data_IF_696374686170
#
_entry.id   IF_696374686170
#
_cell.length_a   1.000
_cell.length_b   1.000
_cell.length_c   1.000
_cell.angle_alpha   90.00
_cell.angle_beta   90.00
_cell.angle_gamma   90.00
#
_symmetry.space_group_name_H-M   'P 1'
#
loop_
_entity.id
_entity.type
_entity.pdbx_description
1 polymer ?
#
# COMPACT_ATOMS: atom_id res chain seq x y z
N UNK A 1 10.17 -3.51 25.23
CA UNK A 1 9.13 -4.22 25.58
C UNK A 1 7.95 -3.71 25.02
N UNK A 2 7.29 -2.19 25.29
CA UNK A 2 6.04 -1.57 25.43
C UNK A 2 6.01 -1.25 23.70
N UNK A 3 7.05 -0.80 23.18
CA UNK A 3 7.16 0.01 22.00
C UNK A 3 7.16 -1.67 20.90
N UNK A 4 7.35 -2.76 21.43
CA UNK A 4 6.59 -4.22 20.74
C UNK A 4 5.96 -4.27 20.01
N UNK A 5 4.80 -3.98 21.34
CA UNK A 5 3.21 -4.40 21.30
C UNK A 5 2.76 -3.37 20.17
N UNK A 6 2.88 -2.04 20.10
CA UNK A 6 2.59 -1.12 19.24
C UNK A 6 3.33 -1.52 17.73
N UNK A 7 4.46 -2.17 18.01
CA UNK A 7 4.81 -2.48 16.54
C UNK A 7 4.37 -3.90 15.61
N UNK A 8 4.03 -4.64 16.73
CA UNK A 8 3.26 -5.98 16.43
C UNK A 8 1.94 -5.82 16.16
N UNK A 9 0.82 -4.56 16.52
CA UNK A 9 -0.08 -4.33 15.98
C UNK A 9 -0.36 -3.49 14.72
N UNK A 10 0.39 -2.70 14.44
CA UNK A 10 0.85 -1.61 13.96
C UNK A 10 1.41 -2.50 11.96
N UNK A 11 1.96 -3.70 12.53
CA UNK A 11 2.39 -4.63 11.55
C UNK A 11 1.19 -5.65 10.83
N UNK A 12 0.71 -6.03 12.00
CA UNK A 12 -0.28 -7.30 11.10
C UNK A 12 -1.46 -6.60 10.74
N UNK A 13 -1.63 -5.24 11.41
CA UNK A 13 -3.00 -4.14 10.60
C UNK A 13 -2.19 -3.89 9.37
N UNK A 14 -1.30 -3.82 8.56
CA UNK A 14 -0.30 -3.69 7.49
C UNK A 14 -0.59 -4.68 6.68
N UNK A 15 -0.26 -6.17 7.46
CA UNK A 15 -0.46 -7.25 6.58
C UNK A 15 -1.62 -7.61 6.46
N UNK A 16 -2.48 -7.29 7.08
CA UNK A 16 -4.45 -7.64 7.02
C UNK A 16 -4.50 -6.63 5.97
N UNK A 17 -4.39 -5.23 5.74
CA UNK A 17 -4.78 -4.66 5.05
C UNK A 17 -4.46 -4.97 3.26
N UNK A 18 -3.06 -5.15 3.20
CA UNK A 18 -2.88 -5.93 1.75
C UNK A 18 -3.61 -7.56 1.52
N UNK A 19 -3.84 -8.23 2.59
CA UNK A 19 -4.74 -9.38 2.28
C UNK A 19 -5.88 -8.68 2.03
N UNK A 20 -6.33 -7.94 2.50
CA UNK A 20 -7.73 -7.20 1.97
C UNK A 20 -8.03 -7.01 0.94
N UNK A 21 -6.91 -6.41 0.71
CA UNK A 21 -6.76 -5.88 -0.47
C UNK A 21 -6.87 -6.77 -1.78
N UNK A 22 -6.62 -7.69 -2.03
CA UNK A 22 -6.98 -8.88 -2.54
C UNK A 22 -8.11 -8.99 -2.67
N UNK A 23 -8.76 -9.76 -1.32
CA UNK A 23 -10.01 -9.89 -1.06
C UNK A 23 -10.91 -9.37 -1.67
N UNK A 24 -10.89 -7.94 -1.94
CA UNK A 24 -11.40 -7.18 -2.25
C UNK A 24 -12.04 -6.80 -3.67
N UNK A 25 -10.56 -6.34 -4.05
CA UNK A 25 -10.75 -7.15 -5.48
C UNK A 25 -11.05 -8.58 -6.07
N UNK A 26 -11.64 -9.09 -5.44
CA UNK A 26 -11.71 -10.52 -5.75
C UNK A 26 -13.30 -10.26 -5.84
N UNK A 27 -13.69 -10.01 -4.92
CA UNK A 27 -15.08 -9.77 -4.54
C UNK A 27 -15.90 -8.89 -5.15
N UNK A 28 -14.76 -7.55 -5.89
CA UNK A 28 -15.49 -6.39 -6.51
C UNK A 28 -15.72 -7.65 -8.33
N UNK A 29 -14.48 -8.39 -8.51
CA UNK A 29 -14.49 -8.48 -9.84
C UNK A 29 -16.12 -10.01 -9.99
N UNK A 30 -15.75 -10.43 -8.68
CA UNK A 30 -16.92 -11.91 -8.73
C UNK A 30 -18.14 -11.00 -9.12
N UNK A 31 -18.74 -9.44 -8.43
CA UNK A 31 -20.13 -8.95 -8.30
C UNK A 31 -20.25 -8.44 -9.75
N UNK A 32 -18.93 -7.73 -10.52
CA UNK A 32 -18.89 -7.62 -11.63
C UNK A 32 -19.33 -8.82 -12.83
N UNK A 33 -18.69 -9.93 -12.27
CA UNK A 33 -19.10 -11.17 -13.26
C UNK A 33 -20.63 -11.59 -12.90
N UNK A 34 -20.76 -11.46 -12.00
CA UNK A 34 -22.64 -11.74 -11.46
C UNK A 34 -23.52 -10.43 -12.36
N UNK A 35 -22.94 -9.66 -12.49
CA UNK A 35 -23.62 -8.50 -13.07
C UNK A 35 -23.69 -8.50 -15.06
N UNK A 36 -22.98 -9.52 -14.86
CA UNK A 36 -22.96 -9.65 -16.90
C UNK A 36 -21.98 -8.67 -17.35
N UNK A 37 -20.99 -7.95 -16.78
CA UNK A 37 -20.36 -7.24 -16.98
C UNK A 37 -18.71 -7.71 -17.31
N UNK A 38 -18.49 -9.05 -18.10
CA UNK A 38 -17.52 -9.62 -18.12
C UNK A 38 -16.13 -9.13 -18.77
N UNK A 39 -16.48 -8.22 -20.00
CA UNK A 39 -15.28 -7.22 -21.13
C UNK A 39 -14.79 -6.16 -20.27
N UNK A 40 -13.79 -5.86 -20.64
CA UNK A 40 -13.50 -4.12 -20.32
C UNK A 40 -14.25 -3.36 -21.12
N UNK A 41 -15.02 -2.77 -20.17
CA UNK A 41 -16.01 -1.95 -21.20
C UNK A 41 -16.06 -0.37 -20.62
N UNK A 42 -15.76 0.82 -21.34
CA UNK A 42 -16.21 1.78 -20.80
C UNK A 42 -17.24 2.06 -19.69
N UNK A 43 -18.38 1.64 -19.69
CA UNK A 43 -19.40 1.69 -18.83
C UNK A 43 -19.04 1.15 -17.44
N UNK A 44 -18.65 -0.26 -17.40
CA UNK A 44 -18.05 -0.80 -16.73
C UNK A 44 -17.15 0.27 -15.38
N UNK A 45 -16.49 0.41 -16.00
CA UNK A 45 -15.60 1.22 -15.65
C UNK A 45 -15.99 2.90 -14.81
N UNK A 46 -16.87 3.32 -16.14
CA UNK A 46 -17.71 4.42 -14.86
C UNK A 46 -18.73 4.03 -13.85
N UNK A 47 -19.21 2.73 -14.28
CA UNK A 47 -19.87 1.96 -12.76
C UNK A 47 -19.46 1.64 -11.75
N UNK A 48 -18.55 1.50 -12.05
CA UNK A 48 -17.17 1.00 -10.78
C UNK A 48 -16.99 1.92 -9.83
N UNK A 49 -16.46 3.13 -10.61
CA UNK A 49 -15.78 4.37 -10.66
C UNK A 49 -16.86 4.86 -9.15
N UNK A 50 -17.96 4.99 -10.32
CA UNK A 50 -19.63 5.82 -9.28
C UNK A 50 -20.11 5.17 -7.71
N UNK A 51 -19.91 3.72 -8.27
CA UNK A 51 -20.22 2.85 -7.06
C UNK A 51 -19.14 2.95 -5.58
N UNK A 52 -18.01 3.16 -6.33
CA UNK A 52 -17.06 3.49 -4.85
C UNK A 52 -16.96 4.81 -4.43
N UNK A 53 -17.11 6.10 -5.36
CA UNK A 53 -17.53 7.23 -4.83
C UNK A 53 -18.72 7.13 -4.32
N UNK A 54 -19.83 6.36 -4.32
CA UNK A 54 -21.23 6.58 -3.46
C UNK A 54 -20.73 5.87 -2.42
N UNK A 55 -19.88 4.68 -2.08
CA UNK A 55 -20.07 3.86 -0.89
C UNK A 55 -19.07 4.64 -0.17
N UNK A 56 -17.89 5.16 -0.81
CA UNK A 56 -16.79 5.98 0.68
C UNK A 56 -17.75 7.28 0.53
N UNK A 57 -18.30 7.87 0.06
CA UNK A 57 -19.26 9.11 0.56
C UNK A 57 -20.25 8.70 1.55
N UNK A 58 -20.90 7.73 1.54
CA UNK A 58 -21.83 7.08 2.42
C UNK A 58 -21.23 7.40 3.78
N UNK A 59 -20.28 6.34 3.66
CA UNK A 59 -19.55 6.19 4.86
C UNK A 59 -18.50 7.19 5.61
N UNK A 60 -18.22 7.99 4.92
CA UNK A 60 -17.53 9.25 5.36
C UNK A 60 -18.42 10.50 5.73
N UNK A 61 -19.47 10.97 5.33
CA UNK A 61 -20.27 11.33 5.49
C UNK A 61 -21.11 11.90 6.77
N UNK A 62 -21.34 10.99 7.89
CA UNK A 62 -21.55 10.84 8.94
C UNK A 62 -20.69 11.23 9.64
N UNK A 63 -19.39 11.07 9.27
CA UNK A 63 -18.07 11.17 10.26
C UNK A 63 -17.44 12.49 10.18
N UNK A 64 -17.52 13.23 10.80
CA UNK A 64 -17.00 14.97 10.77
C UNK A 64 -15.27 14.71 10.74
N UNK A 65 -15.04 14.00 11.61
CA UNK A 65 -13.70 13.58 11.49
C UNK A 65 -13.09 13.18 10.30
N UNK A 66 -13.74 12.61 9.38
CA UNK A 66 -13.29 12.14 7.85
C UNK A 66 -13.18 13.43 6.71
N UNK A 67 -14.08 14.62 7.15
CA UNK A 67 -14.20 15.50 6.64
C UNK A 67 -12.93 16.48 6.30
N UNK A 68 -12.03 16.26 7.30
CA UNK A 68 -10.66 17.00 7.11
C UNK A 68 -9.50 16.04 6.52
N UNK A 69 -8.93 17.39 5.89
CA UNK A 69 -7.66 16.76 4.79
C UNK A 69 -6.56 15.84 6.02
N UNK A 70 -6.41 14.46 5.04
CA UNK A 70 -5.55 13.83 5.61
C UNK A 70 -3.66 14.28 6.27
N UNK A 71 -3.35 15.89 5.38
CA UNK A 71 -2.37 16.69 5.74
C UNK A 71 -2.92 16.96 7.44
N UNK A 72 -3.97 17.69 7.22
CA UNK A 72 -4.31 18.39 8.83
C UNK A 72 -4.55 17.34 9.97
N UNK A 73 -4.99 15.87 9.66
CA UNK A 73 -4.93 15.17 10.42
C UNK A 73 -3.64 14.71 10.68
N UNK A 74 -2.63 14.52 10.20
CA UNK A 74 -1.36 14.50 9.99
C UNK A 74 -0.45 15.44 11.23
N UNK A 75 -0.25 16.43 10.28
CA UNK A 75 0.02 17.78 11.63
C UNK A 75 -0.59 17.67 13.32
N UNK A 76 -2.43 17.22 13.07
CA UNK A 76 -2.70 17.55 14.74
C UNK A 76 -2.15 16.14 15.38
N UNK A 77 -1.92 14.71 15.16
CA UNK A 77 -1.39 13.78 15.16
C UNK A 77 0.20 13.74 15.84
N UNK A 78 0.42 14.50 14.79
CA UNK A 78 2.45 14.79 15.43
C UNK A 78 2.50 15.76 16.32
N UNK A 79 1.11 16.36 16.82
CA UNK A 79 1.71 17.38 17.52
C UNK A 79 1.77 17.04 19.07
N UNK A 80 3.05 17.86 20.10
CA UNK A 80 2.98 16.66 21.04
C UNK A 80 1.97 17.50 22.65
N UNK A 81 1.57 18.13 22.01
CA UNK A 81 -0.14 18.63 23.07
C UNK A 81 -1.11 17.79 22.41
N UNK A 82 -2.20 17.91 23.75
CA UNK A 82 -3.46 17.10 23.35
C UNK A 82 -4.14 17.37 22.16
N UNK A 83 -5.40 16.62 21.50
CA UNK A 83 -5.77 16.85 20.38
C UNK A 83 -6.31 18.13 20.46
N UNK A 84 -6.78 18.77 19.56
CA UNK A 84 -7.24 20.69 19.56
C UNK A 84 -8.45 20.20 19.00
N UNK A 85 -8.39 19.81 18.13
CA UNK A 85 -9.71 19.63 17.21
C UNK A 85 -10.99 19.48 17.64
N UNK A 86 -12.23 19.91 17.77
CA UNK A 86 -13.60 19.36 17.95
C UNK A 86 -13.82 18.09 18.01
N UNK A 87 -13.62 17.77 16.26
CA UNK A 87 -13.94 16.77 15.66
C UNK A 87 -13.66 15.42 16.56
N UNK A 88 -12.53 15.38 17.01
CA UNK A 88 -11.82 14.34 18.19
C UNK A 88 -12.87 14.22 18.91
N UNK A 89 -13.96 14.60 19.27
CA UNK A 89 -14.85 14.34 21.19
C UNK A 89 -15.92 14.57 20.27
N UNK A 90 -16.95 14.28 18.83
CA UNK A 90 -17.71 14.32 18.40
C UNK A 90 -18.59 12.91 18.67
N UNK A 91 -17.88 11.76 18.86
CA UNK A 91 -18.34 10.48 19.37
C UNK A 91 -18.23 10.05 20.52
N UNK A 92 -17.19 10.33 21.01
CA UNK A 92 -17.11 10.48 22.53
C UNK A 92 -16.13 11.28 23.40
N UNK A 93 -16.74 11.95 24.46
CA UNK A 93 -15.71 12.74 25.35
C UNK A 93 -14.51 12.09 25.50
N UNK A 94 -14.06 10.78 25.07
CA UNK A 94 -12.81 10.46 25.15
C UNK A 94 -12.15 10.38 23.61
N UNK A 95 -11.22 11.24 23.15
CA UNK A 95 -10.60 10.92 21.93
C UNK A 95 -10.43 9.77 21.36
N UNK A 96 -9.53 8.77 22.40
CA UNK A 96 -9.02 7.53 21.73
C UNK A 96 -10.83 6.88 21.20
N UNK A 97 -11.18 6.85 21.53
CA UNK A 97 -12.92 5.51 20.94
C UNK A 97 -12.94 6.82 19.84
N UNK A 98 -12.87 8.00 19.79
CA UNK A 98 -13.23 8.65 17.97
C UNK A 98 -11.54 8.21 17.09
N UNK A 99 -10.51 8.18 17.85
CA UNK A 99 -9.15 7.60 16.95
C UNK A 99 -9.37 6.50 16.48
N UNK A 100 -9.95 5.36 17.78
CA UNK A 100 -10.09 4.06 17.06
C UNK A 100 -11.55 4.14 16.20
N UNK A 101 -12.13 4.64 16.04
CA UNK A 101 -13.44 4.67 14.72
C UNK A 101 -12.79 5.40 13.66
N UNK A 102 -11.75 6.21 13.65
CA UNK A 102 -11.60 6.99 12.63
C UNK A 102 -10.12 5.87 12.33
N UNK A 103 -9.16 4.81 12.90
CA UNK A 103 -8.19 4.29 12.05
C UNK A 103 -9.53 2.87 11.32
N UNK A 104 -10.29 2.57 11.56
CA UNK A 104 -11.43 1.98 10.79
C UNK A 104 -12.20 1.78 9.56
N UNK A 105 -12.39 3.09 9.86
CA UNK A 105 -13.54 3.75 9.14
C UNK A 105 -12.65 4.31 7.93
N UNK A 106 -10.81 5.06 8.45
CA UNK A 106 -10.06 5.51 6.95
C UNK A 106 -9.72 4.07 6.61
N UNK A 107 -9.57 2.94 7.47
CA UNK A 107 -8.67 1.65 6.61
C UNK A 107 -9.70 1.12 5.36
N UNK A 108 -11.10 1.30 6.14
CA UNK A 108 -12.02 1.11 4.95
C UNK A 108 -12.34 1.41 3.81
N UNK A 109 -12.07 2.83 4.15
CA UNK A 109 -12.07 3.66 2.66
C UNK A 109 -10.48 3.61 1.90
N UNK A 110 -9.88 3.57 2.58
CA UNK A 110 -8.89 3.29 1.82
C UNK A 110 -8.18 2.36 0.96
N UNK A 111 -9.04 0.82 1.44
CA UNK A 111 -9.39 -0.20 0.70
C UNK A 111 -10.02 -0.35 -0.98
N UNK A 112 -11.22 0.53 -1.02
CA UNK A 112 -12.40 0.54 -1.66
C UNK A 112 -11.57 0.72 -3.25
N UNK A 113 -10.75 2.15 -2.70
CA UNK A 113 -10.12 2.50 -4.43
C UNK A 113 -9.20 1.55 -5.04
N UNK A 114 -8.59 0.97 -4.26
CA UNK A 114 -7.26 -0.27 -4.31
C UNK A 114 -7.34 -0.61 -5.88
N UNK A 115 -8.49 -1.41 -5.51
CA UNK A 115 -9.32 -2.29 -6.97
C UNK A 115 -9.39 -1.71 -8.63
N UNK A 116 -10.29 -0.44 -8.17
CA UNK A 116 -10.23 0.61 -8.98
C UNK A 116 -9.58 0.87 -10.08
N UNK A 117 -9.90 1.16 -11.17
CA UNK A 117 -9.35 1.31 -12.61
C UNK A 117 -9.06 2.91 -12.74
N UNK A 118 -8.68 3.25 -11.72
CA UNK A 118 -8.37 4.64 -11.35
C UNK A 118 -6.61 5.09 -11.01
N UNK A 119 -5.93 6.17 -11.16
CA UNK A 119 -4.48 6.44 -10.92
C UNK A 119 -4.95 6.76 -9.37
N UNK A 120 -4.56 5.72 -8.77
CA UNK A 120 -4.80 6.11 -6.98
C UNK A 120 -3.44 6.33 -6.65
N UNK A 121 -2.76 7.54 -5.58
CA UNK A 121 -2.03 6.60 -4.63
C UNK A 121 -2.07 6.54 -3.25
N UNK A 122 -1.40 4.87 -2.81
CA UNK A 122 -1.95 4.42 -1.72
C UNK A 122 -1.37 4.93 -0.41
N UNK A 123 0.17 5.51 -0.70
CA UNK A 123 1.38 5.77 0.62
C UNK A 123 0.62 6.76 1.42
N UNK A 124 -0.16 7.41 0.87
CA UNK A 124 -0.70 8.81 2.07
C UNK A 124 -1.45 8.28 2.66
N UNK A 125 -2.83 7.47 3.01
CA UNK A 125 -4.18 6.75 3.53
C UNK A 125 -3.09 5.96 4.31
N UNK A 126 -2.19 4.87 4.22
CA UNK A 126 -1.76 4.36 4.95
C UNK A 126 -0.73 4.98 6.04
N UNK A 127 0.40 6.09 5.42
CA UNK A 127 0.54 7.18 6.23
C UNK A 127 -0.08 7.43 7.37
N UNK A 128 -0.87 7.94 6.97
CA UNK A 128 -2.13 8.53 8.39
C UNK A 128 -2.66 7.78 8.90
N UNK A 129 -3.40 6.34 8.43
CA UNK A 129 -3.50 4.65 9.20
C UNK A 129 -2.56 4.67 10.19
N UNK A 130 -1.37 4.33 10.01
CA UNK A 130 -0.41 4.31 10.48
C UNK A 130 0.45 6.02 11.76
N UNK A 131 0.06 6.69 11.35
CA UNK A 131 -0.06 7.72 12.44
C UNK A 131 -1.33 8.06 13.48
N UNK A 132 -2.30 7.38 13.14
CA UNK A 132 -3.56 7.56 13.84
C UNK A 132 -3.47 6.33 14.96
N UNK A 133 -3.09 4.91 14.59
CA UNK A 133 -2.56 4.08 15.45
C UNK A 133 -1.38 4.44 16.33
N UNK A 134 -0.36 4.82 15.61
CA UNK A 134 1.03 5.12 16.60
C UNK A 134 0.26 6.54 17.81
N UNK A 135 -0.88 6.87 17.46
CA UNK A 135 -0.95 8.18 18.52
C UNK A 135 -2.22 7.45 18.80
N UNK A 136 -2.97 6.96 18.58
CA UNK A 136 -3.97 5.92 19.83
C UNK A 136 -2.94 5.25 20.68
N UNK A 137 -2.02 4.74 20.74
CA UNK A 137 -1.15 4.33 21.72
C UNK A 137 -0.53 5.04 22.09
N UNK A 138 0.11 5.95 21.98
CA UNK A 138 0.68 7.26 22.46
C UNK A 138 -0.36 7.43 23.57
N UNK A 139 -1.58 7.99 23.81
CA UNK A 139 -2.96 8.51 24.13
C UNK A 139 -3.24 7.13 25.02
N UNK A 140 -3.05 5.98 24.96
CA UNK A 140 -3.57 4.89 25.76
C UNK A 140 -2.45 4.77 26.88
N UNK A 141 -0.99 4.85 26.63
CA UNK A 141 0.16 4.58 27.07
C UNK A 141 -0.15 5.77 28.23
N UNK A 142 0.00 7.13 28.10
CA UNK A 142 -0.58 8.41 28.92
C UNK A 142 -1.12 8.24 30.42
N UNK A 143 -2.66 7.42 29.80
CA UNK A 143 -3.66 7.37 30.98
C UNK A 143 -3.39 6.15 31.63
N UNK A 144 -2.28 5.04 30.92
CA UNK A 144 -2.17 3.77 31.99
C UNK A 144 -1.41 3.90 32.81
N UNK A 145 -0.12 4.39 32.26
CA UNK A 145 1.60 4.28 32.38
C UNK A 145 2.15 5.58 32.52
N UNK A 146 1.66 6.94 32.32
CA UNK A 146 2.03 7.82 32.22
C UNK A 146 4.09 8.00 31.87
N UNK A 147 4.06 7.64 30.91
CA UNK A 147 5.54 7.64 30.05
C UNK A 147 5.92 8.99 29.85
N UNK A 148 7.08 9.03 30.17
CA UNK A 148 8.26 10.67 29.94
C UNK A 148 8.24 11.39 28.50
N UNK A 149 7.66 9.98 27.30
CA UNK A 149 7.56 10.20 26.37
C UNK A 149 6.17 11.02 25.70
N UNK A 150 6.01 11.30 24.54
CA UNK A 150 4.83 12.08 24.03
C UNK A 150 4.57 10.64 22.90
N UNK A 151 3.10 11.53 23.10
CA UNK A 151 2.38 10.55 22.14
C UNK A 151 2.52 10.73 20.41
N UNK A 152 2.80 11.90 20.15
CA UNK A 152 3.28 12.51 18.90
C UNK A 152 4.70 11.22 18.24
N UNK A 153 5.72 11.17 19.37
CA UNK A 153 7.11 10.46 18.95
C UNK A 153 6.16 8.98 18.23
N UNK A 154 4.96 8.40 19.10
CA UNK A 154 4.46 6.91 19.15
C UNK A 154 3.84 6.87 18.01
N UNK A 155 3.43 8.16 17.49
CA UNK A 155 2.24 8.53 16.04
C UNK A 155 3.15 8.56 15.29
N UNK A 156 4.38 9.20 15.31
CA UNK A 156 5.67 9.27 14.07
C UNK A 156 6.46 7.73 13.57
N UNK A 157 6.81 6.85 15.10
CA UNK A 157 6.79 5.61 15.12
C UNK A 157 6.02 4.88 13.89
N UNK A 158 4.60 4.83 14.57
CA UNK A 158 3.55 4.54 13.85
C UNK A 158 3.60 4.30 12.39
N UNK A 159 3.40 5.56 12.12
CA UNK A 159 3.02 6.10 10.76
C UNK A 159 4.25 5.53 9.54
N UNK A 160 5.79 5.03 10.28
CA UNK A 160 6.51 4.72 9.31
C UNK A 160 6.76 3.09 9.48
N UNK A 161 6.52 2.73 10.64
CA UNK A 161 6.25 1.48 10.43
C UNK A 161 5.55 0.21 9.64
N UNK A 162 3.89 1.17 9.60
CA UNK A 162 2.85 0.90 8.57
C UNK A 162 3.10 1.31 7.06
N UNK A 163 3.79 1.79 6.91
CA UNK A 163 4.29 2.54 5.54
C UNK A 163 5.25 1.77 5.37
N UNK A 164 6.19 1.27 5.58
CA UNK A 164 7.56 0.52 5.91
C UNK A 164 6.92 -1.08 4.95
N UNK A 165 5.93 -1.45 6.53
CA UNK A 165 5.51 -2.90 6.54
C UNK A 165 4.57 -3.23 4.99
N UNK A 166 3.85 -2.17 4.50
CA UNK A 166 2.80 -2.29 3.63
C UNK A 166 3.37 -2.00 2.07
N UNK A 167 4.49 -1.11 1.74
CA UNK A 167 5.56 -0.88 0.59
C UNK A 167 6.41 -2.15 1.11
N UNK A 168 6.89 -2.67 1.96
CA UNK A 168 8.26 -3.36 2.10
C UNK A 168 9.12 -2.80 1.86
N UNK A 169 9.75 -1.85 2.21
CA UNK A 169 10.77 -0.81 2.02
C UNK A 169 11.06 -0.07 3.16
N UNK A 170 12.51 -0.16 3.36
CA UNK A 170 13.22 0.61 4.45
C UNK A 170 13.60 1.84 4.42
N UNK A 171 13.20 2.28 3.23
CA UNK A 171 13.29 3.52 2.81
C UNK A 171 12.44 4.66 3.17
N UNK A 172 11.31 4.24 3.90
CA UNK A 172 9.92 4.87 4.15
C UNK A 172 10.50 5.73 5.35
N UNK A 173 11.25 4.96 6.74
CA UNK A 173 12.12 5.83 7.55
C UNK A 173 13.11 6.77 7.23
N UNK A 174 13.58 6.53 6.34
CA UNK A 174 14.17 7.65 6.03
C UNK A 174 13.37 9.12 5.28
N UNK A 175 12.14 8.77 4.68
CA UNK A 175 11.60 9.88 4.51
C UNK A 175 10.74 10.39 5.92
N UNK A 176 10.49 9.81 6.81
CA UNK A 176 10.24 10.09 7.92
C UNK A 176 10.97 11.22 8.31
N UNK A 177 12.27 10.67 8.26
CA UNK A 177 13.79 11.86 9.53
C UNK A 177 13.64 12.99 8.46
N UNK A 178 13.27 13.04 7.13
CA UNK A 178 13.41 13.86 6.55
C UNK A 178 11.85 14.84 6.64
N UNK A 179 10.92 14.46 7.01
CA UNK A 179 10.26 15.01 7.83
C UNK A 179 9.88 15.76 8.48
N UNK A 180 10.83 15.20 9.68
CA UNK A 180 10.87 15.25 11.09
C UNK A 180 11.81 16.13 11.18
N UNK A 181 12.96 15.96 10.50
CA UNK A 181 14.28 16.97 10.87
C UNK A 181 14.96 16.59 12.23
N UNK A 182 13.95 15.50 12.42
CA UNK A 182 14.58 15.19 14.16
C UNK A 182 15.34 13.30 13.82
N UNK A 183 16.98 13.63 14.18
CA UNK A 183 17.90 12.71 13.62
C UNK A 183 18.27 11.87 15.61
N UNK A 184 17.65 12.11 16.36
CA UNK A 184 17.92 12.13 17.87
C UNK A 184 17.01 10.03 18.16
N UNK A 185 16.33 9.92 17.26
CA UNK A 185 15.95 8.91 17.21
C UNK A 185 15.61 7.72 16.09
N UNK A 186 16.38 8.34 15.39
CA UNK A 186 16.85 7.27 13.81
C UNK A 186 16.88 5.96 13.81
N UNK A 187 17.78 5.52 15.03
CA UNK A 187 18.61 3.99 15.28
C UNK A 187 17.19 2.97 15.57
N UNK A 188 16.36 3.90 16.67
CA UNK A 188 14.73 2.67 16.89
C UNK A 188 13.97 2.51 16.30
N UNK A 189 13.96 3.58 15.28
CA UNK A 189 12.94 3.90 14.06
C UNK A 189 13.35 2.98 12.84
N UNK A 190 14.68 3.00 12.72
CA UNK A 190 14.64 2.03 11.76
C UNK A 190 14.89 0.81 12.10
N UNK A 191 15.23 0.43 13.43
CA UNK A 191 15.27 -1.05 13.26
C UNK A 191 13.74 -1.28 13.59
N UNK A 192 12.90 -0.91 14.44
CA UNK A 192 11.40 -0.77 14.20
C UNK A 192 10.59 -1.52 13.02
N UNK A 193 11.27 -0.46 11.65
CA UNK A 193 10.43 -0.40 10.27
C UNK A 193 11.11 -2.05 9.90
N UNK A 194 12.36 -2.49 9.97
CA UNK A 194 13.05 -3.64 9.78
C UNK A 194 12.50 -4.60 9.92
N UNK A 195 12.27 -4.48 11.53
CA UNK A 195 11.20 -5.91 12.32
C UNK A 195 9.58 -5.59 11.24
N UNK A 196 9.42 -4.75 10.91
CA UNK A 196 8.03 -4.04 10.26
C UNK A 196 7.93 -5.00 9.09
N UNK A 197 8.90 -4.70 8.68
CA UNK A 197 9.15 -5.17 6.89
C UNK A 197 9.46 -7.14 6.74
N UNK A 198 9.95 -7.70 7.40
CA UNK A 198 9.91 -8.85 8.02
C UNK A 198 8.87 -9.67 8.31
N UNK A 199 7.97 -9.30 9.53
CA UNK A 199 6.86 -9.56 9.74
C UNK A 199 5.72 -9.88 8.78
N UNK A 200 5.72 -8.46 8.34
CA UNK A 200 3.93 -7.94 7.37
C UNK A 200 4.67 -9.05 5.86
N UNK A 201 6.06 -8.94 5.40
CA UNK A 201 6.61 -10.02 4.33
C UNK A 201 6.39 -11.38 4.30
N UNK A 202 6.14 -11.68 5.76
CA UNK A 202 5.81 -13.18 5.69
C UNK A 202 4.36 -13.39 5.71
N UNK A 203 3.20 -12.47 5.75
CA UNK A 203 2.03 -12.25 5.50
C UNK A 203 1.92 -12.07 4.39
N UNK A 204 1.89 -11.16 3.51
CA UNK A 204 1.34 -10.47 1.91
C UNK A 204 2.38 -10.28 1.32
N UNK A 205 2.68 -10.57 0.10
CA UNK A 205 3.69 -9.51 -0.63
C UNK A 205 3.45 -8.12 -0.71
N UNK A 206 4.22 -7.19 -1.09
CA UNK A 206 4.01 -5.75 -1.47
C UNK A 206 2.43 -5.12 -1.85
N UNK A 207 2.18 -4.02 -1.61
CA UNK A 207 0.99 -3.84 -2.20
C UNK A 207 1.03 -3.31 -3.45
N UNK A 208 2.72 -2.89 -3.68
CA UNK A 208 2.87 -2.22 -4.71
C UNK A 208 3.10 -3.43 -6.12
N UNK A 209 3.24 -4.44 -5.85
CA UNK A 209 3.51 -6.10 -6.39
C UNK A 209 2.23 -6.87 -6.57
N UNK A 210 1.18 -6.97 -5.92
CA UNK A 210 -0.15 -6.47 -5.91
C UNK A 210 -0.41 -5.95 -7.22
N UNK A 211 -0.99 -4.63 -7.22
CA UNK A 211 -0.81 -3.89 -7.89
C UNK A 211 -0.18 -3.87 -9.41
N UNK A 212 1.17 -4.57 -9.45
CA UNK A 212 1.71 -4.45 -10.52
C UNK A 212 0.90 -5.86 -11.36
N UNK A 213 1.20 -7.29 -10.77
CA UNK A 213 0.59 -8.38 -11.09
C UNK A 213 -0.67 -8.01 -11.02
N UNK A 214 -1.77 -7.05 -10.72
CA UNK A 214 -2.95 -6.95 -11.37
C UNK A 214 -2.93 -5.76 -12.37
N UNK A 215 -2.41 -5.55 -13.25
CA UNK A 215 -2.19 -5.21 -13.96
C UNK A 215 -1.30 -5.76 -15.19
N UNK A 216 -1.06 -7.29 -14.95
CA UNK A 216 -0.48 -7.61 -15.84
C UNK A 216 1.21 -7.97 -16.09
N UNK A 217 1.49 -7.07 -15.41
CA UNK A 217 2.93 -6.59 -15.22
C UNK A 217 3.85 -7.84 -14.18
N UNK A 218 3.76 -9.14 -14.39
CA UNK A 218 4.34 -10.42 -14.21
C UNK A 218 5.69 -10.28 -14.08
N UNK A 219 6.09 -9.66 -15.34
CA UNK A 219 7.40 -10.00 -16.09
C UNK A 219 8.49 -9.22 -14.98
N UNK A 220 8.41 -8.29 -13.99
CA UNK A 220 9.99 -7.80 -13.80
C UNK A 220 11.10 -7.92 -12.71
N UNK A 221 10.02 -8.64 -11.14
CA UNK A 221 10.50 -9.16 -10.02
C UNK A 221 10.23 -10.01 -9.47
N UNK A 222 9.29 -10.96 -8.89
CA UNK A 222 9.15 -11.79 -8.74
C UNK A 222 10.28 -12.79 -8.80
N UNK A 223 10.89 -13.41 -9.86
CA UNK A 223 11.49 -14.91 -10.09
C UNK A 223 12.68 -14.31 -9.91
N UNK A 224 13.50 -13.50 -9.14
CA UNK A 224 14.91 -13.89 -9.00
C UNK A 224 15.31 -14.25 -7.58
N UNK A 225 14.31 -15.27 -7.06
CA UNK A 225 14.25 -16.09 -6.17
C UNK A 225 15.43 -17.27 -6.34
N UNK A 226 16.27 -17.25 -6.35
CA UNK A 226 17.48 -18.21 -6.27
C UNK A 226 17.28 -19.56 -6.69
N UNK A 227 15.79 -20.68 -6.18
CA UNK A 227 15.52 -21.21 -6.35
C UNK A 227 14.51 -21.71 -7.85
N UNK A 228 14.09 -20.35 -8.11
CA UNK A 228 13.44 -20.30 -8.98
C UNK A 228 14.47 -19.70 -10.47
N UNK A 229 15.28 -19.29 -10.32
CA UNK A 229 16.20 -18.94 -11.07
C UNK A 229 16.94 -19.96 -11.57
N UNK A 230 17.67 -21.07 -10.80
CA UNK A 230 18.26 -22.15 -10.85
C UNK A 230 17.55 -23.35 -11.67
N UNK A 231 16.01 -23.32 -11.73
CA UNK A 231 15.37 -24.19 -12.63
C UNK A 231 14.71 -23.88 -13.66
N UNK A 232 14.78 -22.14 -14.25
CA UNK A 232 14.66 -21.35 -15.56
C UNK A 232 16.36 -21.79 -16.10
N UNK A 233 15.79 -22.89 -17.60
CA UNK A 233 17.28 -22.94 -18.71
C UNK A 233 17.07 -22.17 -19.41
N UNK A 234 17.86 -21.16 -19.98
CA UNK A 234 18.00 -20.06 -21.18
C UNK A 234 16.68 -21.16 -22.30
N UNK A 235 17.43 -22.38 -22.70
CA UNK A 235 17.23 -23.58 -23.83
C UNK A 235 15.29 -23.53 -23.47
N UNK A 236 14.50 -23.57 -22.74
CA UNK A 236 13.44 -23.84 -22.57
C UNK A 236 12.42 -22.41 -23.27
N UNK A 237 12.86 -21.23 -22.56
CA UNK A 237 12.64 -19.69 -22.90
C UNK A 237 13.17 -19.00 -23.94
N UNK A 238 13.80 -19.64 -24.61
CA UNK A 238 14.84 -19.01 -26.21
C UNK A 238 13.84 -19.25 -26.94
N UNK A 239 13.35 -17.90 -27.49
CA UNK A 239 12.62 -18.54 -28.90
C UNK A 239 13.38 -18.76 -30.20
N UNK A 240 13.88 -20.04 -30.88
CA UNK A 240 14.50 -20.17 -31.93
C UNK A 240 14.89 -18.80 -32.73
N UNK A 241 16.26 -18.72 -33.26
CA UNK A 241 16.16 -17.22 -33.90
C UNK A 241 15.98 -17.89 -35.51
N UNK A 242 14.81 -17.62 -36.26
CA UNK A 242 14.63 -18.02 -37.59
C UNK A 242 15.54 -17.69 -38.88
N UNK A 243 16.09 -16.51 -38.55
CA UNK A 243 17.51 -15.68 -39.55
C UNK A 243 18.67 -15.65 -38.88
N UNK A 244 19.86 -16.32 -39.54
CA UNK A 244 20.91 -15.71 -39.26
C UNK A 244 21.86 -14.95 -40.31
N UNK A 245 22.44 -14.04 -39.99
CA UNK A 245 22.90 -12.89 -41.00
C UNK A 245 24.31 -13.98 -40.80
N UNK A 246 25.72 -13.76 -41.73
CA UNK A 246 26.73 -14.14 -42.11
C UNK A 246 27.70 -13.20 -43.03
N UNK A 247 29.15 -13.43 -42.67
CA UNK A 247 29.43 -12.30 -43.55
C UNK A 247 29.24 -12.74 -44.86
N UNK A 248 29.27 -13.27 -45.52
CA UNK A 248 28.44 -13.92 -47.12
C UNK A 248 27.47 -13.48 -47.42
N UNK A 249 26.21 -13.08 -46.54
CA UNK A 249 25.09 -12.63 -47.08
C UNK A 249 24.72 -11.59 -47.81
N UNK A 250 24.33 -11.74 -48.94
CA UNK A 250 23.66 -10.98 -50.22
C UNK A 250 23.20 -10.21 -49.22
N UNK A 251 23.05 -9.05 -49.95
CA UNK A 251 21.60 -7.75 -49.82
C UNK A 251 20.27 -8.07 -50.01
N UNK A 252 20.53 -9.10 -51.30
CA UNK A 252 18.72 -9.31 -51.72
C UNK A 252 18.07 -10.66 -50.39
N UNK A 253 19.09 -11.30 -49.63
CA UNK A 253 18.66 -12.62 -49.25
C UNK A 253 18.50 -11.58 -47.87
N UNK A 254 19.29 -10.45 -47.32
CA UNK A 254 19.13 -9.51 -46.61
C UNK A 254 17.29 -9.44 -46.19
N UNK A 255 17.20 -8.63 -47.42
CA UNK A 255 15.77 -7.70 -47.55
C UNK A 255 14.63 -9.00 -47.66
N UNK A 256 14.78 -10.17 -48.41
CA UNK A 256 13.90 -11.22 -48.36
C UNK A 256 13.31 -11.68 -46.89
N UNK A 257 14.61 -11.82 -46.08
CA UNK A 257 14.22 -12.13 -44.42
C UNK A 257 13.72 -10.84 -43.49
N UNK A 258 14.15 -9.78 -43.85
CA UNK A 258 13.79 -8.60 -43.18
C UNK A 258 12.18 -9.01 -43.74
N UNK A 259 12.14 -9.26 -45.39
CA UNK A 259 10.08 -8.96 -45.37
C UNK A 259 9.16 -10.15 -45.13
N UNK A 260 9.93 -11.30 -44.50
CA UNK A 260 9.69 -12.86 -44.08
C UNK A 260 9.18 -12.69 -42.94
N UNK A 261 10.15 -11.87 -41.78
CA UNK A 261 9.89 -11.44 -40.34
C UNK A 261 8.75 -10.29 -40.26
N UNK A 262 8.80 -9.16 -41.44
CA UNK A 262 7.61 -8.21 -41.05
C UNK A 262 6.25 -8.57 -41.52
N UNK A 263 6.13 -9.89 -42.58
CA UNK A 263 4.86 -10.30 -43.33
C UNK A 263 4.30 -11.73 -41.97
N UNK A 264 5.22 -11.95 -41.37
CA UNK A 264 5.11 -13.04 -40.24
C UNK A 264 4.05 -12.95 -38.63
N UNK A 265 4.13 -11.41 -39.10
CA UNK A 265 3.95 -11.07 -37.68
C UNK A 265 1.76 -10.96 -37.71
N UNK A 266 1.34 -11.65 -38.11
CA UNK A 266 -0.46 -12.22 -38.06
C UNK A 266 -0.53 -13.14 -37.58
#
# INVERSE_FOLDING_TARGET
>A
MRVCVLLLNAQIGAGIFCRLAVVLRWTQMNLFAKLGLNGPSLKRRTVHIVSICMATAILTYPLGIMRLSDRSIVNEVFRDQNLSFPQWTQISEYPQVTLFVYIIVKFMTSLLPCGAPISVGVFGPLFTIGAAVGRLYGETLMRYWNPTQSPATYAVVGAACFAASATQTVSTAVIFFELTSQLSHMVPVMTACTVSYFVCGAISPSIYDILAGWAGLHSVCYDLNEHVLSQKIAQDYMSPVPVFFTKETSYDEAIQALVRVLMGWH
#
